data_IF_307465575349
#
_entry.id   IF_307465575349
#
_cell.length_a   1.000
_cell.length_b   1.000
_cell.length_c   1.000
_cell.angle_alpha   90.00
_cell.angle_beta   90.00
_cell.angle_gamma   90.00
#
_symmetry.space_group_name_H-M   'P 1'
#
loop_
_entity.id
_entity.type
_entity.pdbx_description
1 polymer ?
#
# COMPACT_ATOMS: atom_id res chain seq x y z
N UNK A 1 16.95 -0.22 10.37
CA UNK A 1 15.81 -0.21 10.94
C UNK A 1 14.34 -1.47 10.53
N UNK A 2 13.65 -2.61 10.94
CA UNK A 2 13.24 -3.08 9.97
C UNK A 2 12.02 -2.75 10.39
N UNK A 3 11.48 -2.77 9.21
CA UNK A 3 9.89 -2.38 9.41
C UNK A 3 9.38 -3.17 8.32
N UNK A 4 7.60 -4.02 9.00
CA UNK A 4 6.59 -4.69 7.70
C UNK A 4 5.59 -3.29 7.90
N UNK A 5 5.11 -3.51 6.24
CA UNK A 5 4.38 -2.72 5.45
C UNK A 5 3.40 -3.30 5.03
N UNK A 6 1.66 -2.81 5.41
CA UNK A 6 0.67 -3.84 4.66
C UNK A 6 0.32 -3.32 4.05
N UNK A 7 -0.49 -3.44 2.91
CA UNK A 7 -1.27 -2.58 2.27
C UNK A 7 -2.39 -3.49 1.67
N UNK A 8 -3.67 -3.13 1.61
CA UNK A 8 -4.88 -3.81 1.49
C UNK A 8 -5.61 -2.91 0.75
N UNK A 9 -6.31 -3.13 -0.51
CA UNK A 9 -7.58 -2.65 -1.13
C UNK A 9 -8.62 -3.53 -1.05
N UNK A 10 -9.68 -2.75 -1.43
CA UNK A 10 -11.56 -3.10 -0.80
C UNK A 10 -11.63 -4.01 -2.08
N UNK A 11 -10.31 -4.07 -3.23
CA UNK A 11 -11.06 -5.05 -4.26
C UNK A 11 -10.36 -5.72 -4.98
N UNK A 12 -10.41 -6.56 -6.18
CA UNK A 12 -9.34 -7.36 -6.88
C UNK A 12 -9.74 -6.77 -8.71
N UNK A 13 -8.96 -6.69 -9.50
CA UNK A 13 -9.20 -7.06 -10.87
C UNK A 13 -9.20 -6.06 -11.14
N UNK A 14 -8.76 -5.44 -12.77
CA UNK A 14 -8.79 -4.44 -13.48
C UNK A 14 -9.79 -3.27 -13.61
N UNK A 15 -10.78 -3.38 -13.27
CA UNK A 15 -11.91 -2.78 -13.56
C UNK A 15 -11.72 -1.35 -12.59
N UNK A 16 -12.21 -0.14 -12.91
CA UNK A 16 -12.08 0.86 -12.70
C UNK A 16 -13.48 0.98 -11.57
N UNK A 17 -13.44 1.32 -10.29
CA UNK A 17 -14.50 1.53 -9.33
C UNK A 17 -14.40 2.74 -7.81
N UNK A 18 -15.55 2.64 -7.64
CA UNK A 18 -15.18 3.02 -6.14
C UNK A 18 -14.60 2.06 -5.10
N UNK A 19 -13.48 2.71 -4.32
CA UNK A 19 -12.56 1.73 -3.55
C UNK A 19 -11.98 2.47 -2.52
N UNK A 20 -11.57 1.80 -1.37
CA UNK A 20 -11.17 2.27 -0.09
C UNK A 20 -9.76 1.53 -0.36
N UNK A 21 -8.16 2.09 0.23
CA UNK A 21 -7.28 1.27 0.52
C UNK A 21 -6.82 1.92 1.76
N UNK A 22 -5.87 0.43 2.43
CA UNK A 22 -5.26 0.84 3.73
C UNK A 22 -3.67 0.46 3.85
N UNK A 23 -2.99 1.34 4.70
CA UNK A 23 -1.69 0.91 4.77
C UNK A 23 -1.49 1.11 5.89
N UNK A 24 -0.52 0.18 6.28
CA UNK A 24 -0.10 0.14 7.56
C UNK A 24 1.83 -0.01 7.71
N UNK A 25 2.27 0.79 8.85
CA UNK A 25 3.85 0.80 8.67
C UNK A 25 3.83 0.41 10.01
N UNK A 26 4.55 -0.93 10.34
CA UNK A 26 4.59 -1.56 11.47
C UNK A 26 6.28 -1.25 12.27
N UNK A 27 6.81 -0.94 13.38
CA UNK A 27 8.36 -1.11 13.49
C UNK A 27 7.98 -1.44 14.87
N UNK A 28 9.37 -1.93 15.40
CA UNK A 28 9.48 -2.43 16.93
C UNK A 28 10.24 -1.58 17.77
N UNK A 29 10.13 -1.12 18.46
CA UNK A 29 10.65 -0.09 19.39
C UNK A 29 11.73 -0.61 20.39
N UNK A 30 12.31 -0.14 20.98
CA UNK A 30 13.27 -0.90 21.87
C UNK A 30 12.93 -1.37 22.77
N UNK A 31 11.69 -1.29 23.48
CA UNK A 31 11.28 -1.90 24.31
C UNK A 31 10.49 -3.23 24.02
N UNK A 32 10.83 -3.35 22.51
CA UNK A 32 10.17 -4.99 21.87
C UNK A 32 8.83 -4.43 21.19
N UNK A 33 8.36 -2.60 21.74
CA UNK A 33 6.37 -3.22 21.70
C UNK A 33 6.20 -2.85 19.86
N UNK A 34 5.34 -3.27 19.24
CA UNK A 34 5.16 -2.59 18.03
C UNK A 34 4.29 -1.52 18.44
N UNK A 35 5.02 -0.84 17.30
CA UNK A 35 4.07 0.62 16.75
C UNK A 35 3.79 0.88 15.49
N UNK A 36 2.32 1.37 14.89
CA UNK A 36 1.90 1.49 13.64
C UNK A 36 1.46 2.38 13.74
N UNK A 37 1.79 2.80 12.73
CA UNK A 37 1.01 3.84 11.55
C UNK A 37 0.15 3.70 10.49
N UNK A 38 -0.24 4.42 10.49
CA UNK A 38 -0.92 3.81 8.98
C UNK A 38 -2.47 5.52 8.29
N UNK A 39 -3.16 4.37 7.23
CA UNK A 39 -3.73 5.74 6.68
C UNK A 39 -4.78 5.01 5.90
N UNK A 40 -5.84 5.50 5.50
CA UNK A 40 -7.34 4.95 4.55
C UNK A 40 -7.02 5.93 3.40
N UNK A 41 -6.96 5.82 2.00
CA UNK A 41 -7.27 6.18 0.53
C UNK A 41 -8.55 6.07 0.52
N UNK A 42 -9.26 6.86 -0.29
CA UNK A 42 -10.57 6.42 -0.94
C UNK A 42 -10.84 7.35 -2.08
N UNK A 43 -11.31 6.64 -2.76
CA UNK A 43 -11.60 6.91 -4.75
C UNK A 43 -13.03 6.68 -4.81
N UNK A 44 -13.50 7.31 -5.88
CA UNK A 44 -14.87 7.36 -6.61
C UNK A 44 -14.60 6.13 -7.94
N UNK A 45 -13.39 6.68 -8.42
CA UNK A 45 -12.72 5.98 -9.29
C UNK A 45 -11.31 5.62 -9.82
N UNK A 46 -11.09 4.24 -9.42
CA UNK A 46 -9.52 3.98 -9.06
C UNK A 46 -9.42 2.24 -9.72
N UNK A 47 -8.59 1.92 -9.83
CA UNK A 47 -7.81 0.75 -10.81
C UNK A 47 -7.30 -0.15 -9.12
N UNK A 48 -7.12 -1.57 -9.15
CA UNK A 48 -6.53 -1.93 -7.98
C UNK A 48 -5.27 -1.47 -7.74
N UNK A 49 -4.24 -1.50 -9.10
CA UNK A 49 -2.92 -1.13 -9.38
C UNK A 49 -2.68 0.49 -8.87
N UNK A 50 -3.29 1.32 -9.50
CA UNK A 50 -3.29 2.24 -9.44
C UNK A 50 -3.61 2.88 -7.61
N UNK A 51 -4.65 2.14 -7.05
CA UNK A 51 -4.73 2.35 -5.51
C UNK A 51 -3.79 2.08 -4.95
N UNK A 52 -3.14 0.33 -5.18
CA UNK A 52 -2.13 0.16 -4.48
C UNK A 52 -1.03 0.56 -4.60
N UNK A 53 -0.63 1.38 -5.25
CA UNK A 53 0.96 2.20 -6.17
C UNK A 53 0.72 3.36 -4.49
N UNK A 54 -0.71 4.28 -4.81
CA UNK A 54 -0.35 5.21 -4.23
C UNK A 54 -0.32 4.76 -2.70
N UNK A 55 -0.86 3.77 -2.29
CA UNK A 55 -0.41 3.28 -0.83
C UNK A 55 0.58 2.99 -0.30
N UNK A 56 1.49 2.43 -1.46
CA UNK A 56 3.11 1.93 -1.08
C UNK A 56 3.41 3.74 -1.33
N UNK A 57 3.03 4.11 -1.87
CA UNK A 57 3.86 6.07 -1.99
C UNK A 57 3.43 6.32 -0.61
N UNK A 58 2.52 6.36 0.26
CA UNK A 58 1.80 6.78 1.54
C UNK A 58 3.18 6.21 2.53
N UNK A 59 2.79 5.28 2.38
CA UNK A 59 3.57 4.16 3.61
C UNK A 59 5.59 4.46 3.39
N UNK A 60 5.95 4.36 2.01
CA UNK A 60 7.05 4.89 2.46
C UNK A 60 7.62 6.52 2.30
N UNK A 61 6.59 7.01 1.94
CA UNK A 61 7.15 8.23 2.65
C UNK A 61 6.67 8.69 4.20
N UNK A 62 6.40 8.41 4.79
CA UNK A 62 6.60 8.25 6.37
C UNK A 62 7.86 7.49 6.46
N UNK A 63 8.96 7.15 5.71
CA UNK A 63 10.11 6.86 6.89
C UNK A 63 11.61 7.33 6.57
N UNK A 64 11.67 8.01 7.61
CA UNK A 64 13.12 9.06 7.73
C UNK A 64 14.10 8.82 7.85
N UNK A 65 14.27 7.26 7.61
CA UNK A 65 15.30 6.77 7.85
C UNK A 65 15.69 5.25 7.02
N UNK A 66 17.03 4.77 6.67
CA UNK A 66 16.78 4.00 5.68
C UNK A 66 16.65 2.07 6.50
N UNK A 67 15.36 1.63 5.92
CA UNK A 67 15.03 0.55 6.04
C UNK A 67 15.25 -0.72 5.73
N UNK A 68 15.17 -1.83 6.22
CA UNK A 68 14.78 -3.47 5.62
C UNK A 68 13.64 -3.48 5.66
N UNK A 69 12.47 -3.16 4.69
CA UNK A 69 11.02 -3.25 4.69
C UNK A 69 10.65 -4.76 4.25
N UNK A 70 9.73 -5.09 4.97
CA UNK A 70 9.00 -6.73 3.87
C UNK A 70 7.42 -5.88 3.91
N UNK A 71 7.39 -6.13 2.59
CA UNK A 71 5.85 -5.23 2.21
C UNK A 71 5.26 -6.66 1.59
N UNK A 72 4.20 -6.16 2.21
CA UNK A 72 2.51 -7.40 2.15
C UNK A 72 1.69 -6.86 1.44
N UNK A 73 1.43 -7.13 0.10
CA UNK A 73 0.35 -7.13 -0.55
C UNK A 73 0.06 -7.74 -1.66
N UNK A 74 -1.77 -8.27 -2.22
CA UNK A 74 -2.18 -8.80 -2.79
C UNK A 74 -2.60 -8.49 -4.26
N UNK A 75 -1.80 -7.57 -4.56
CA UNK A 75 -1.89 -6.77 -5.78
C UNK A 75 -0.93 -7.42 -6.86
N UNK A 76 -1.15 -8.74 -7.24
CA UNK A 76 -0.31 -8.96 -8.16
C UNK A 76 0.61 -8.69 -9.21
N UNK A 77 -0.01 -7.50 -9.71
CA UNK A 77 0.90 -6.28 -10.36
C UNK A 77 1.93 -6.09 -9.69
N UNK A 78 1.70 -5.38 -8.56
CA UNK A 78 2.51 -4.75 -7.70
C UNK A 78 3.57 -5.99 -7.27
N UNK A 79 3.25 -6.88 -6.92
CA UNK A 79 3.57 -7.90 -6.42
C UNK A 79 5.01 -8.43 -7.19
N UNK A 80 4.52 -8.51 -8.48
CA UNK A 80 5.21 -9.37 -9.48
C UNK A 80 6.52 -8.13 -10.58
N UNK A 81 5.89 -6.96 -10.73
CA UNK A 81 6.66 -5.99 -11.11
C UNK A 81 8.34 -5.85 -9.73
N UNK A 82 7.82 -5.93 -8.30
CA UNK A 82 8.77 -6.04 -7.47
C UNK A 82 9.35 -7.07 -7.31
N UNK A 83 9.29 -7.78 -7.26
CA UNK A 83 10.12 -9.42 -7.00
C UNK A 83 10.76 -9.42 -8.42
N UNK A 84 10.29 -9.43 -9.57
CA UNK A 84 10.85 -9.07 -11.23
C UNK A 84 11.97 -8.10 -11.35
N UNK A 85 12.39 -7.53 -10.18
CA UNK A 85 13.34 -6.01 -10.60
C UNK A 85 13.08 -5.36 -12.09
N UNK A 86 11.09 -5.30 -12.31
CA UNK A 86 11.14 -4.56 -13.39
C UNK A 86 11.07 -3.12 -13.43
N UNK A 87 10.79 -2.94 -12.15
CA UNK A 87 11.02 -1.41 -11.95
C UNK A 87 12.56 -0.72 -12.49
N UNK A 88 13.72 -1.77 -12.17
CA UNK A 88 15.16 -0.97 -12.15
C UNK A 88 15.00 -1.11 -13.49
N UNK A 89 14.52 -2.45 -14.38
CA UNK A 89 14.34 -1.90 -15.92
C UNK A 89 13.50 -1.37 -16.37
N UNK A 90 12.87 -0.77 -16.07
CA UNK A 90 11.88 0.17 -16.76
C UNK A 90 12.33 1.57 -16.59
N UNK A 91 13.25 2.09 -15.06
CA UNK A 91 14.18 3.24 -15.05
C UNK A 91 14.85 3.76 -16.16
N UNK A 92 15.97 2.24 -16.46
CA UNK A 92 16.90 2.01 -17.14
C UNK A 92 16.43 2.53 -18.80
N UNK A 93 15.03 1.99 -18.81
CA UNK A 93 14.99 1.98 -20.50
C UNK A 93 13.90 3.41 -20.56
N UNK A 94 13.64 4.16 -19.53
CA UNK A 94 13.26 5.62 -19.80
C UNK A 94 11.65 5.14 -19.84
N UNK A 95 11.17 4.71 -19.03
CA UNK A 95 9.40 3.95 -18.81
C UNK A 95 9.19 3.54 -20.15
N UNK A 96 9.60 2.82 -20.70
CA UNK A 96 9.24 1.99 -22.38
C UNK A 96 8.87 0.63 -22.31
N UNK A 97 7.88 0.11 -22.91
CA UNK A 97 7.98 -1.46 -22.33
C UNK A 97 9.15 -2.26 -23.38
N UNK A 98 9.05 -3.30 -23.91
CA UNK A 98 9.78 -3.88 -24.82
C UNK A 98 9.09 -3.88 -26.17
N UNK A 99 7.89 -3.13 -26.16
CA UNK A 99 7.22 -2.99 -27.75
C UNK A 99 7.52 -1.37 -28.13
N UNK A 100 8.20 -0.91 -27.26
CA UNK A 100 8.61 0.54 -27.91
C UNK A 100 7.02 1.48 -26.77
N UNK A 101 6.63 0.94 -26.50
CA UNK A 101 5.06 1.51 -25.80
C UNK A 101 5.24 2.53 -24.72
N UNK A 102 4.99 3.63 -23.89
CA UNK A 102 4.65 4.03 -22.76
C UNK A 102 3.96 3.13 -21.42
N UNK A 103 5.20 2.36 -20.61
CA UNK A 103 4.72 2.16 -19.00
C UNK A 103 3.66 3.00 -18.55
N UNK A 104 1.81 2.04 -18.26
CA UNK A 104 1.14 3.15 -17.48
C UNK A 104 1.47 3.15 -16.04
N UNK A 105 0.69 4.09 -16.16
CA UNK A 105 1.27 5.13 -15.07
C UNK A 105 2.42 4.77 -14.60
N UNK A 106 3.25 5.60 -15.97
CA UNK A 106 5.29 5.61 -15.84
C UNK A 106 5.28 6.54 -14.86
N UNK A 107 4.30 7.63 -14.06
CA UNK A 107 4.77 8.55 -13.20
C UNK A 107 4.93 8.38 -11.73
N UNK A 108 4.24 7.24 -11.45
CA UNK A 108 3.14 6.39 -9.85
C UNK A 108 4.92 5.83 -9.82
N UNK A 109 4.86 4.91 -10.60
CA UNK A 109 6.26 4.13 -10.17
C UNK A 109 6.93 4.84 -10.16
N UNK A 110 7.32 5.92 -10.96
CA UNK A 110 8.71 6.98 -10.94
C UNK A 110 8.84 7.15 -9.27
N UNK A 111 7.98 7.51 -8.79
CA UNK A 111 7.41 8.46 -7.65
C UNK A 111 7.72 7.11 -6.52
N UNK A 112 7.40 5.88 -6.72
CA UNK A 112 7.91 4.95 -5.85
C UNK A 112 9.05 4.44 -5.71
N UNK A 113 9.81 4.66 -7.27
CA UNK A 113 11.22 4.22 -7.46
C UNK A 113 11.93 5.18 -6.97
N UNK A 114 11.97 6.21 -6.71
CA UNK A 114 12.36 7.32 -5.64
C UNK A 114 12.52 6.81 -4.12
N UNK A 115 11.69 6.71 -3.93
CA UNK A 115 11.27 6.58 -1.99
C UNK A 115 11.64 5.06 -2.07
N UNK A 116 11.96 4.20 -2.44
CA UNK A 116 12.38 2.74 -2.62
C UNK A 116 14.02 3.02 -2.64
N UNK A 117 14.46 3.50 -3.17
CA UNK A 117 15.54 3.51 -3.63
C UNK A 117 16.91 3.90 -2.16
N UNK A 118 16.21 4.08 -1.34
CA UNK A 118 17.02 4.10 -0.19
C UNK A 118 16.81 3.06 1.14
N UNK A 119 15.84 2.36 0.53
CA UNK A 119 15.47 1.02 1.13
C UNK A 119 15.63 -0.52 0.77
N UNK A 120 15.61 -1.55 1.35
CA UNK A 120 16.11 -2.91 0.95
C UNK A 120 15.08 -3.60 1.24
N UNK A 121 14.12 -3.76 0.55
CA UNK A 121 12.83 -4.63 0.34
C UNK A 121 12.45 -5.70 -0.13
N UNK A 122 11.85 -6.49 0.29
CA UNK A 122 10.77 -7.73 0.24
C UNK A 122 9.93 -7.26 -0.13
N UNK A 123 8.96 -8.57 -1.07
CA UNK A 123 7.35 -8.52 -0.95
C UNK A 123 6.96 -9.49 -1.01
N UNK A 124 5.81 -9.53 -0.82
CA UNK A 124 5.00 -11.32 -0.55
C UNK A 124 3.50 -10.99 -0.20
N UNK A 125 2.82 -11.33 -0.61
CA UNK A 125 1.62 -11.90 -0.66
C UNK A 125 0.98 -12.82 0.57
N UNK A 126 1.98 -13.20 1.46
CA UNK A 126 1.57 -14.01 2.66
C UNK A 126 0.23 -13.48 3.47
N UNK A 127 -0.31 -14.32 3.89
CA UNK A 127 -1.12 -13.52 5.06
C UNK A 127 -0.42 -12.84 6.13
N UNK A 128 -1.55 -11.97 6.94
CA UNK A 128 -0.71 -11.17 7.86
C UNK A 128 -2.16 -10.94 9.18
N UNK A 129 -1.58 -10.79 10.08
CA UNK A 129 -2.64 -10.32 11.13
C UNK A 129 -3.27 -9.14 11.55
N UNK A 130 -2.77 -8.26 10.44
CA UNK A 130 -4.20 -6.91 9.81
C UNK A 130 -5.13 -7.18 8.82
N UNK A 131 -4.86 -8.35 8.24
CA UNK A 131 -5.51 -8.11 7.10
C UNK A 131 -7.09 -7.99 7.48
N UNK A 132 -7.34 -8.68 8.50
CA UNK A 132 -9.13 -8.95 8.67
C UNK A 132 -9.56 -7.48 9.46
N UNK A 133 -8.78 -6.82 9.90
CA UNK A 133 -9.55 -5.72 10.75
C UNK A 133 -8.82 -4.63 9.59
N UNK A 134 -7.99 -4.52 8.79
CA UNK A 134 -7.88 -3.57 7.49
C UNK A 134 -9.30 -3.53 6.56
N UNK A 135 -9.34 -4.94 5.99
CA UNK A 135 -10.43 -5.13 4.89
C UNK A 135 -11.78 -4.51 6.06
N UNK A 136 -11.95 -5.21 7.58
CA UNK A 136 -13.19 -4.86 8.29
C UNK A 136 -13.33 -3.20 8.15
N UNK A 137 -12.32 -2.55 8.21
CA UNK A 137 -12.53 -1.02 8.15
C UNK A 137 -12.77 -0.35 6.92
N UNK A 138 -12.02 -1.03 5.46
CA UNK A 138 -12.11 -0.47 4.29
C UNK A 138 -13.66 -0.64 3.81
N UNK A 139 -14.76 -1.95 4.08
CA UNK A 139 -15.61 -2.12 4.30
C UNK A 139 -16.63 -1.29 4.92
N UNK A 140 -16.32 -0.74 5.98
CA UNK A 140 -17.18 0.29 6.95
C UNK A 140 -16.37 1.94 5.96
N UNK A 141 -15.47 2.22 5.85
CA UNK A 141 -15.35 3.17 4.92
C UNK A 141 -16.18 3.53 3.62
N UNK A 142 -16.36 2.41 2.61
CA UNK A 142 -17.44 2.66 1.60
C UNK A 142 -18.84 2.19 1.91
N UNK A 143 -18.70 2.14 3.06
CA UNK A 143 -20.54 2.10 3.24
C UNK A 143 -21.02 3.90 3.82
N UNK A 144 -20.17 4.46 4.36
CA UNK A 144 -20.03 5.66 4.85
C UNK A 144 -20.29 6.64 3.16
N UNK A 145 -21.44 7.83 3.15
CA UNK A 145 -21.09 8.76 2.01
C UNK A 145 -19.34 9.54 2.09
N UNK A 146 -18.85 9.65 1.60
CA UNK A 146 -17.86 10.98 1.60
C UNK A 146 -18.36 11.47 0.60
N UNK A 147 -17.96 13.04 1.11
CA UNK A 147 -17.67 14.26 0.07
C UNK A 147 -17.04 13.56 -1.39
N UNK A 148 -17.28 14.38 -2.66
CA UNK A 148 -16.70 13.67 -3.51
C UNK A 148 -15.25 14.75 -3.63
N UNK A 149 -14.13 14.09 -3.81
CA UNK A 149 -13.02 14.79 -3.78
C UNK A 149 -12.80 15.25 -5.75
N UNK A 150 -12.62 16.50 -5.71
CA UNK A 150 -12.62 16.98 -7.15
C UNK A 150 -11.94 15.90 -7.85
N UNK A 151 -11.09 15.52 -8.09
CA UNK A 151 -9.88 14.31 -8.54
C UNK A 151 -9.25 13.86 -7.59
N UNK A 152 -8.61 12.18 -7.57
CA UNK A 152 -8.01 11.38 -7.80
C UNK A 152 -8.07 10.72 -6.01
N UNK A 153 -7.66 10.65 -4.82
CA UNK A 153 -7.71 10.08 -3.54
C UNK A 153 -8.28 11.32 -2.05
N UNK A 154 -9.13 11.03 -1.79
CA UNK A 154 -9.03 11.31 -0.59
C UNK A 154 -8.84 10.61 0.89
N UNK A 155 -8.05 11.34 1.86
CA UNK A 155 -7.07 10.76 3.13
C UNK A 155 -8.19 10.78 4.14
N UNK A 156 -8.14 9.30 5.04
CA UNK A 156 -9.27 9.55 5.74
C UNK A 156 -8.65 9.14 7.31
N UNK A 157 -8.72 9.86 7.97
CA UNK A 157 -7.40 10.09 9.41
C UNK A 157 -7.88 9.01 9.97
N UNK A 158 -7.37 7.98 10.28
CA UNK A 158 -7.54 6.81 10.93
C UNK A 158 -6.75 6.93 12.88
N UNK A 159 -7.40 6.37 13.65
CA UNK A 159 -6.92 6.46 15.24
C UNK A 159 -5.82 5.44 14.58
N UNK A 160 -4.69 5.26 15.39
CA UNK A 160 -3.82 4.25 15.21
C UNK A 160 -4.61 3.01 15.18
N UNK A 161 -4.00 1.95 14.57
CA UNK A 161 -4.42 0.87 14.63
C UNK A 161 -3.91 -0.21 15.58
N UNK A 162 -4.46 -0.03 16.77
CA UNK A 162 -4.21 -0.59 17.84
C UNK A 162 -4.28 -2.32 17.56
N UNK A 163 -2.95 -3.59 17.73
CA UNK A 163 -3.06 -4.33 18.04
C UNK A 163 -3.91 -5.29 18.65
N UNK A 164 -4.36 -4.37 20.27
CA UNK A 164 -5.24 -5.51 21.32
C UNK A 164 -7.22 -5.10 20.39
N UNK A 165 -7.13 -4.26 19.65
CA UNK A 165 -8.53 -4.75 19.00
C UNK A 165 -8.64 -5.70 18.15
N UNK A 166 -7.94 -5.44 17.22
CA UNK A 166 -7.49 -6.75 16.06
C UNK A 166 -7.43 -8.42 16.86
N UNK A 167 -7.58 -8.31 18.38
CA UNK A 167 -6.97 -9.31 18.39
C UNK A 167 -8.33 -10.20 19.73
N UNK A 168 -9.50 -9.27 20.12
CA UNK A 168 -10.31 -9.14 21.08
C UNK A 168 -11.20 -10.07 20.31
N UNK A 169 -12.09 -9.53 19.17
CA UNK A 169 -13.14 -10.20 17.79
C UNK A 169 -12.94 -11.48 17.49
N UNK A 170 -11.30 -12.46 17.70
CA UNK A 170 -11.29 -13.68 17.52
C UNK A 170 -11.57 -14.57 18.47
N UNK A 171 -12.14 -14.24 19.68
CA UNK A 171 -12.24 -14.80 20.82
C UNK A 171 -13.35 -15.15 21.38
N UNK A 172 -14.27 -14.70 20.83
CA UNK A 172 -16.06 -14.84 20.91
C UNK A 172 -16.08 -16.10 19.78
#
# INVERSE_FOLDING_TARGET
MNVNIYIETSFKGPATRRAAGAWIVEYIISTGRPVTRGGILYSDGTTENDLALCLVEKAFSILTKTCCAVVFTECGHVLRTMQNHWLAQWQKKGWINAKGKPIRNAEAWNRCALLLEHHMTEWTDRPHEYRQCMQDRLRKELEREHGMPAAGYAEIETPEWNTPTCNTERRS
#
